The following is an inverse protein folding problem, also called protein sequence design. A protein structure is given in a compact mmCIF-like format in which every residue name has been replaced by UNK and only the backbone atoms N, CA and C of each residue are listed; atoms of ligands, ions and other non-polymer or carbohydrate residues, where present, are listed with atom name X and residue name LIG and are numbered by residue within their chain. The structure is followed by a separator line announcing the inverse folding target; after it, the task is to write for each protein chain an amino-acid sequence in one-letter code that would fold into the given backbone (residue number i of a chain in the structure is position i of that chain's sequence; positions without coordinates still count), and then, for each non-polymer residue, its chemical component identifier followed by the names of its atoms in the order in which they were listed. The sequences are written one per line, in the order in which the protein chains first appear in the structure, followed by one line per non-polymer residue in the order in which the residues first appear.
data_IF_291171241317
#
_entry.id   IF_291171241317
#
_cell.length_a   1.000
_cell.length_b   1.000
_cell.length_c   1.000
_cell.angle_alpha   90.00
_cell.angle_beta   90.00
_cell.angle_gamma   90.00
#
_symmetry.space_group_name_H-M   'P 1'
#
loop_
_entity.id
_entity.type
_entity.pdbx_description
1 polymer ?
#
# COMPACT_ATOMS: atom_id res chain seq x y z
N UNK A 1 -5.49 3.27 -18.34
CA UNK A 1 -6.51 3.41 -17.85
C UNK A 1 -7.65 2.60 -18.26
N UNK A 2 -7.36 1.47 -17.78
CA UNK A 2 -8.60 0.38 -18.43
C UNK A 2 -9.97 0.17 -17.03
N UNK A 3 -11.07 0.41 -17.10
CA UNK A 3 -12.21 -0.14 -16.47
C UNK A 3 -12.83 -1.14 -16.89
N UNK A 4 -12.99 -2.08 -15.94
CA UNK A 4 -13.89 -3.58 -16.25
C UNK A 4 -15.19 -3.54 -15.53
N UNK A 5 -16.07 -4.09 -15.99
CA UNK A 5 -17.80 -4.26 -15.15
C UNK A 5 -18.02 -5.48 -15.33
N UNK A 6 -18.25 -6.17 -14.25
CA UNK A 6 -18.75 -7.35 -13.97
C UNK A 6 -20.16 -7.22 -12.87
N UNK A 7 -20.89 -8.04 -13.68
CA UNK A 7 -22.06 -7.78 -12.92
C UNK A 7 -22.34 -7.36 -10.88
N UNK A 8 -21.75 -7.73 -10.52
CA UNK A 8 -21.21 -7.63 -8.83
C UNK A 8 -20.23 -6.55 -8.82
N UNK A 9 -19.29 -5.98 -9.20
CA UNK A 9 -17.81 -5.69 -9.03
C UNK A 9 -17.38 -4.73 -10.11
N UNK A 10 -16.61 -3.71 -9.95
CA UNK A 10 -15.24 -2.84 -11.05
C UNK A 10 -14.19 -3.13 -10.29
N UNK A 11 -13.50 -3.24 -11.68
CA UNK A 11 -11.86 -3.14 -11.44
C UNK A 11 -11.36 -2.11 -12.41
N UNK A 12 -10.24 -1.84 -11.55
CA UNK A 12 -9.40 -0.56 -12.41
C UNK A 12 -8.39 -0.81 -11.92
N UNK A 13 -7.29 -1.06 -13.01
CA UNK A 13 -6.22 -0.79 -12.94
C UNK A 13 -4.90 0.18 -13.52
N UNK A 14 -4.21 0.40 -12.71
CA UNK A 14 -3.08 1.44 -13.16
C UNK A 14 -1.71 1.38 -12.53
N UNK A 15 -0.61 2.29 -13.33
CA UNK A 15 0.57 2.26 -12.63
C UNK A 15 0.82 3.52 -11.99
N UNK A 16 1.22 4.02 -10.86
CA UNK A 16 2.04 4.85 -10.54
C UNK A 16 2.86 5.34 -11.18
N UNK A 17 3.29 6.48 -11.28
CA UNK A 17 4.36 7.44 -11.64
C UNK A 17 5.68 6.57 -11.79
N UNK A 18 5.91 5.88 -10.47
CA UNK A 18 7.21 5.08 -10.20
C UNK A 18 7.06 3.56 -11.08
N UNK A 19 6.22 3.27 -11.47
CA UNK A 19 5.89 1.74 -12.28
C UNK A 19 5.68 0.87 -11.21
N UNK A 20 4.64 1.34 -10.15
CA UNK A 20 4.38 0.50 -9.49
C UNK A 20 2.88 -0.25 -10.19
N UNK A 21 2.91 -1.32 -10.41
CA UNK A 21 1.44 -1.53 -10.93
C UNK A 21 0.53 -1.51 -9.60
N UNK A 22 -1.28 -1.18 -9.75
CA UNK A 22 -2.03 -1.25 -9.10
C UNK A 22 -3.43 -2.01 -9.38
N UNK A 23 -3.97 -2.86 -9.12
CA UNK A 23 -5.22 -3.23 -9.53
C UNK A 23 -6.28 -3.12 -8.24
N UNK A 24 -7.41 -2.89 -8.36
CA UNK A 24 -8.13 -2.21 -7.63
C UNK A 24 -9.74 -2.86 -7.98
N UNK A 25 -10.57 -3.65 -6.91
CA UNK A 25 -11.59 -4.15 -7.12
C UNK A 25 -12.63 -3.55 -5.86
N UNK A 26 -13.83 -2.72 -6.42
CA UNK A 26 -15.03 -2.55 -5.63
C UNK A 26 -16.10 -3.12 -5.96
N UNK A 27 -16.76 -3.15 -4.36
CA UNK A 27 -18.18 -3.49 -5.04
C UNK A 27 -18.71 -4.95 -4.11
N UNK A 28 -17.84 -5.49 -4.16
CA UNK A 28 -18.14 -7.19 -3.54
C UNK A 28 -17.45 -7.11 -1.78
N UNK A 29 -18.24 -8.10 -1.11
CA UNK A 29 -17.92 -8.32 0.63
C UNK A 29 -16.35 -8.98 -0.11
N UNK A 30 -15.33 -8.54 1.25
CA UNK A 30 -13.97 -8.70 1.39
C UNK A 30 -14.30 -10.33 1.62
N UNK A 31 -15.18 -10.68 2.29
CA UNK A 31 -14.87 -12.03 3.01
C UNK A 31 -15.25 -13.16 1.22
N UNK A 32 -15.23 -12.67 0.21
CA UNK A 32 -15.58 -13.69 -0.92
C UNK A 32 -14.13 -14.05 -1.29
N UNK A 33 -13.59 -15.21 -1.30
CA UNK A 33 -12.91 -15.60 -2.02
C UNK A 33 -12.78 -15.66 -3.94
N UNK A 34 -13.92 -15.24 -3.98
CA UNK A 34 -13.61 -14.84 -5.73
C UNK A 34 -13.17 -13.69 -5.83
N UNK A 35 -13.09 -12.48 -4.96
CA UNK A 35 -12.43 -11.49 -5.05
C UNK A 35 -10.60 -11.91 -5.56
N UNK A 36 -10.26 -12.33 -4.04
CA UNK A 36 -8.85 -12.38 -4.04
C UNK A 36 -8.82 -13.73 -5.19
N UNK A 37 -9.24 -14.67 -5.95
CA UNK A 37 -9.23 -15.56 -6.94
C UNK A 37 -8.69 -14.11 -8.30
N UNK A 38 -9.91 -13.43 -8.64
CA UNK A 38 -9.99 -12.35 -9.50
C UNK A 38 -8.50 -11.54 -9.39
N UNK A 39 -8.26 -10.54 -8.35
CA UNK A 39 -6.81 -10.15 -8.02
C UNK A 39 -5.52 -11.05 -8.62
N UNK A 40 -5.58 -12.40 -7.98
CA UNK A 40 -4.73 -13.50 -8.39
C UNK A 40 -4.44 -13.31 -9.82
N UNK A 41 -5.71 -13.53 -10.41
CA UNK A 41 -5.72 -14.17 -11.86
C UNK A 41 -5.44 -12.59 -12.61
N UNK A 42 -5.52 -10.96 -12.25
CA UNK A 42 -5.25 -10.21 -12.85
C UNK A 42 -3.81 -10.25 -13.35
N UNK A 43 -3.24 -10.60 -11.89
CA UNK A 43 -1.73 -10.09 -11.63
C UNK A 43 -0.76 -10.98 -12.64
N UNK A 44 -1.43 -12.23 -13.12
CA UNK A 44 -0.98 -13.43 -13.55
C UNK A 44 -1.31 -13.21 -15.03
N UNK A 45 -2.55 -12.67 -15.50
CA UNK A 45 -3.50 -13.03 -17.03
C UNK A 45 -1.91 -11.71 -17.47
N UNK A 46 -1.46 -10.74 -17.64
CA UNK A 46 -0.65 -9.66 -18.17
C UNK A 46 0.75 -10.30 -18.25
N UNK A 47 1.04 -11.35 -17.63
CA UNK A 47 2.55 -12.52 -17.67
C UNK A 47 2.40 -13.44 -18.77
N UNK A 48 1.38 -13.44 -19.25
CA UNK A 48 0.53 -14.94 -20.67
C UNK A 48 0.46 -16.25 -19.44
N UNK A 49 0.09 -16.22 -18.34
CA UNK A 49 0.22 -17.04 -17.32
C UNK A 49 -1.00 -17.67 -17.18
N UNK A 50 -2.01 -18.69 -17.47
CA UNK A 50 -3.29 -18.82 -17.72
C UNK A 50 -4.02 -19.67 -16.34
N UNK A 51 -2.78 -19.93 -15.44
CA UNK A 51 -3.31 -20.50 -14.10
C UNK A 51 -3.50 -19.75 -12.94
N UNK A 52 -5.00 -19.75 -12.55
CA UNK A 52 -5.27 -19.56 -11.27
C UNK A 52 -4.59 -19.88 -10.00
N UNK A 53 -4.18 -18.49 -9.80
CA UNK A 53 -3.07 -19.28 -8.44
C UNK A 53 -3.76 -18.28 -7.46
N UNK A 54 -3.62 -19.17 -6.38
CA UNK A 54 -4.16 -18.13 -4.96
C UNK A 54 -2.85 -17.21 -4.08
N UNK A 55 -3.22 -16.27 -3.75
CA UNK A 55 -2.46 -15.44 -2.56
C UNK A 55 -2.46 -16.16 -1.48
N UNK A 56 -1.04 -16.37 -1.25
CA UNK A 56 -0.55 -16.85 0.24
C UNK A 56 0.25 -15.84 0.88
N UNK A 57 0.37 -16.59 2.10
CA UNK A 57 1.26 -15.68 3.21
C UNK A 57 2.43 -16.48 4.04
N UNK A 58 4.16 -15.82 4.18
CA UNK A 58 4.50 -15.94 4.62
C UNK A 58 4.46 -16.05 6.20
N UNK A 59 5.38 -17.01 6.70
CA UNK A 59 5.11 -16.89 8.40
C UNK A 59 4.57 -15.04 9.06
N UNK A 60 6.23 -14.21 8.63
CA UNK A 60 6.00 -12.76 8.85
C UNK A 60 4.52 -12.43 8.12
N UNK A 61 3.10 -12.53 7.67
CA UNK A 61 2.09 -12.16 7.31
C UNK A 61 2.49 -11.74 5.96
N UNK A 62 3.44 -11.81 5.18
CA UNK A 62 3.94 -10.40 3.85
C UNK A 62 2.90 -11.71 2.58
N UNK A 63 1.88 -10.80 2.20
CA UNK A 63 1.74 -11.47 0.80
C UNK A 63 2.38 -12.19 -0.36
N UNK A 64 2.01 -13.25 -1.04
CA UNK A 64 2.90 -14.12 -2.37
C UNK A 64 1.71 -14.87 -3.04
N UNK A 65 2.04 -14.76 -4.32
CA UNK A 65 1.66 -15.73 -5.28
C UNK A 65 2.78 -17.02 -5.82
N UNK A 66 2.32 -17.91 -5.86
CA UNK A 66 3.24 -19.19 -5.92
C UNK A 66 3.74 -19.21 -7.87
N UNK A 67 4.77 -19.15 -8.26
CA UNK A 67 5.31 -18.85 -9.21
C UNK A 67 5.46 -17.15 -9.73
N UNK A 68 4.89 -16.12 -9.06
CA UNK A 68 5.58 -15.20 -9.18
C UNK A 68 6.79 -14.40 -8.43
N UNK A 69 7.46 -14.25 -9.17
CA UNK A 69 8.50 -13.78 -8.98
C UNK A 69 8.46 -11.94 -8.33
N UNK A 70 7.48 -11.15 -8.01
CA UNK A 70 7.82 -10.05 -7.69
C UNK A 70 7.33 -10.00 -6.48
N UNK A 71 7.26 -8.46 -6.07
CA UNK A 71 6.54 -7.93 -4.34
C UNK A 71 5.52 -7.68 -4.53
N UNK A 72 4.46 -8.23 -3.77
CA UNK A 72 3.09 -7.89 -4.01
C UNK A 72 2.77 -7.38 -2.41
N UNK A 73 1.79 -6.21 -2.30
CA UNK A 73 1.66 -6.39 -0.95
C UNK A 73 -0.19 -5.82 -1.10
N UNK A 74 -0.97 -6.10 -0.55
CA UNK A 74 -2.29 -5.95 0.01
C UNK A 74 -2.83 -5.28 0.76
N UNK A 75 -4.35 -4.87 0.56
CA UNK A 75 -5.03 -4.10 1.44
C UNK A 75 -6.51 -4.46 1.10
N UNK A 76 -7.25 -3.76 2.12
CA UNK A 76 -8.92 -4.34 1.63
C UNK A 76 -9.80 -3.83 2.77
N UNK A 77 -11.22 -3.02 2.83
CA UNK A 77 -11.79 -2.55 3.57
C UNK A 77 -12.94 -3.39 3.28
N UNK A 78 -14.45 -3.26 4.09
CA UNK A 78 -15.31 -4.32 3.91
C UNK A 78 -15.95 -4.42 1.71
N UNK A 79 -15.68 -3.18 1.07
CA UNK A 79 -16.40 -3.24 -0.48
C UNK A 79 -15.12 -2.78 -1.04
N UNK A 80 -13.74 -2.69 -0.66
CA UNK A 80 -12.77 -1.92 -1.69
C UNK A 80 -11.64 -2.76 -1.11
N UNK A 81 -10.89 -3.16 -2.41
CA UNK A 81 -9.39 -4.12 -2.27
C UNK A 81 -8.42 -3.63 -3.32
N UNK A 82 -7.22 -3.96 -2.93
CA UNK A 82 -6.07 -3.45 -3.82
C UNK A 82 -4.97 -4.36 -3.48
N UNK A 83 -3.97 -4.50 -5.08
CA UNK A 83 -2.87 -5.38 -5.04
C UNK A 83 -2.03 -4.17 -5.60
N UNK A 84 -0.94 -3.73 -5.26
CA UNK A 84 0.28 -3.09 -5.25
C UNK A 84 1.16 -4.37 -5.98
N UNK A 85 1.74 -4.33 -6.77
CA UNK A 85 2.68 -5.14 -7.64
C UNK A 85 4.13 -4.36 -7.75
N UNK A 86 4.98 -5.08 -7.41
CA UNK A 86 6.49 -4.90 -8.31
C UNK A 86 6.67 -5.60 -9.64
N UNK A 87 7.31 -5.52 -10.58
CA UNK A 87 7.60 -6.67 -11.83
C UNK A 87 9.19 -7.49 -10.69
N UNK A 88 9.16 -8.50 -11.63
CA UNK A 88 10.30 -9.14 -11.46
C UNK A 88 11.96 -8.91 -10.79
N UNK A 89 12.10 -9.38 -9.85
CA UNK A 89 13.20 -8.94 -9.30
C UNK A 89 13.87 -10.36 -9.30
N UNK A 90 14.83 -10.71 -9.65
CA UNK A 90 15.50 -11.91 -10.10
C UNK A 90 16.36 -11.85 -8.62
N UNK A 91 16.43 -12.53 -7.79
CA UNK A 91 17.77 -13.40 -6.98
C UNK A 91 17.19 -12.25 -5.15
N UNK A 92 16.10 -12.08 -5.15
CA UNK A 92 15.47 -11.52 -3.81
C UNK A 92 14.77 -12.21 -3.35
N UNK A 93 15.30 -12.21 -1.71
CA UNK A 93 14.42 -12.80 -0.75
C UNK A 93 13.13 -11.83 -0.19
N UNK A 94 11.97 -12.14 -0.94
CA UNK A 94 10.65 -11.94 -1.14
C UNK A 94 10.30 -11.55 0.31
N UNK A 95 10.50 -12.43 1.26
CA UNK A 95 9.52 -12.56 2.95
C UNK A 95 10.94 -11.22 3.72
N UNK A 96 11.57 -10.82 3.43
CA UNK A 96 12.72 -10.14 4.12
C UNK A 96 12.61 -8.55 3.28
N UNK A 97 13.07 -8.01 4.52
CA UNK A 97 13.26 -6.48 4.01
C UNK A 97 14.58 -6.50 2.94
N UNK A 98 14.19 -5.37 1.51
CA UNK A 98 15.04 -5.00 0.87
C UNK A 98 14.37 -3.75 0.09
N UNK A 99 15.34 -2.86 0.06
CA UNK A 99 15.23 -1.52 -0.28
C UNK A 99 14.71 -1.73 -1.81
N UNK A 100 15.61 -2.61 -2.72
CA UNK A 100 14.91 -2.95 -4.33
C UNK A 100 13.42 -3.15 -4.00
N UNK A 101 12.90 -3.72 -2.98
CA UNK A 101 11.49 -4.06 -3.28
C UNK A 101 10.72 -4.20 -2.12
N UNK A 102 11.03 -3.05 -1.21
CA UNK A 102 10.48 -2.73 -0.26
C UNK A 102 9.10 -1.83 -0.84
N UNK A 103 7.87 -2.12 -0.61
CA UNK A 103 6.47 -1.68 -0.99
C UNK A 103 5.44 -2.44 0.00
N UNK A 104 4.40 -1.50 0.69
CA UNK A 104 3.24 -1.44 0.96
C UNK A 104 2.20 -0.56 0.81
N UNK A 105 0.98 -1.19 0.31
CA UNK A 105 -0.06 -0.31 0.50
C UNK A 105 -1.26 -0.43 1.15
N UNK A 106 -1.88 0.52 1.55
CA UNK A 106 -2.84 0.28 2.59
C UNK A 106 -3.93 1.30 2.23
N UNK A 107 -5.19 1.22 2.33
CA UNK A 107 -6.24 1.64 2.18
C UNK A 107 -7.68 1.31 2.93
N UNK A 108 -8.45 3.05 3.57
CA UNK A 108 -8.88 3.01 4.68
C UNK A 108 -10.54 4.64 4.54
N UNK A 109 -11.77 3.88 4.65
CA UNK A 109 -12.55 4.62 4.18
C UNK A 109 -12.66 5.87 4.70
N UNK A 110 -12.32 7.13 3.55
CA UNK A 110 -12.23 8.70 4.14
C UNK A 110 -13.24 9.42 4.82
N UNK A 111 -14.07 8.30 5.86
CA UNK A 111 -15.20 8.70 6.63
C UNK A 111 -15.07 7.99 8.20
N UNK A 112 -13.91 7.19 8.11
CA UNK A 112 -13.34 6.30 9.26
C UNK A 112 -12.90 7.60 10.41
N UNK A 113 -13.41 8.16 11.19
CA UNK A 113 -13.81 8.46 12.31
C UNK A 113 -13.32 8.12 13.81
N UNK A 114 -13.00 6.64 13.61
CA UNK A 114 -12.49 5.72 14.79
C UNK A 114 -10.95 6.19 14.59
N UNK A 115 -10.60 6.40 13.86
CA UNK A 115 -8.96 6.96 12.96
C UNK A 115 -8.00 7.94 14.43
N UNK A 116 -9.43 9.14 14.52
CA UNK A 116 -9.15 10.10 15.67
C UNK A 116 -9.27 9.52 17.27
N UNK A 117 -9.40 8.54 17.34
CA UNK A 117 -9.39 8.00 18.75
C UNK A 117 -7.89 7.11 19.16
N UNK A 118 -7.20 7.07 18.23
CA UNK A 118 -6.13 5.93 17.89
C UNK A 118 -5.12 6.91 17.86
N UNK A 119 -5.05 7.96 17.31
CA UNK A 119 -4.22 8.93 16.46
C UNK A 119 -2.88 9.20 17.29
N UNK A 120 -3.03 9.35 19.12
CA UNK A 120 -2.05 9.40 19.74
C UNK A 120 -0.97 7.94 19.67
N UNK A 121 -2.03 6.90 19.37
CA UNK A 121 -0.89 5.66 19.67
C UNK A 121 -0.52 5.21 18.47
N UNK A 122 -0.54 5.93 17.19
CA UNK A 122 0.64 5.51 16.07
C UNK A 122 1.10 7.27 15.68
N UNK A 123 0.75 8.37 16.09
CA UNK A 123 1.29 9.57 15.52
C UNK A 123 2.27 10.20 16.82
N UNK A 124 3.62 10.23 16.43
CA UNK A 124 4.72 10.86 16.95
C UNK A 124 4.12 12.22 17.67
N UNK A 125 4.66 12.88 18.99
CA UNK A 125 4.76 14.06 18.73
C UNK A 125 5.01 15.47 18.18
N UNK A 126 6.04 14.85 16.95
CA UNK A 126 6.23 15.90 15.64
C UNK A 126 5.26 15.75 15.13
N UNK A 127 4.52 14.22 14.78
CA UNK A 127 3.44 14.00 13.70
C UNK A 127 2.15 14.81 14.31
N UNK A 128 1.91 14.94 15.64
CA UNK A 128 0.38 15.39 16.59
C UNK A 128 0.58 17.13 15.81
N UNK A 129 1.52 17.50 15.64
CA UNK A 129 1.60 18.82 15.99
C UNK A 129 1.53 19.31 14.62
N UNK A 130 1.87 18.61 13.31
CA UNK A 130 1.62 19.15 12.19
C UNK A 130 0.38 18.22 11.28
N UNK A 131 -0.62 17.58 12.17
CA UNK A 131 -1.79 17.00 11.78
C UNK A 131 -3.22 17.27 12.92
N UNK A 132 -3.76 19.16 12.14
CA UNK A 132 -5.06 18.76 13.06
C UNK A 132 -5.96 17.66 13.51
N UNK A 133 -6.05 17.84 14.60
CA UNK A 133 -7.14 16.94 15.04
C UNK A 133 -8.61 16.70 14.78
N UNK A 134 -9.21 17.72 13.98
CA UNK A 134 -10.24 18.05 13.55
C UNK A 134 -10.42 17.43 11.86
N UNK A 135 -8.93 17.34 11.51
CA UNK A 135 -9.01 16.90 9.98
C UNK A 135 -8.91 15.40 9.80
N UNK A 136 -10.14 14.71 9.59
CA UNK A 136 -10.28 13.05 9.45
C UNK A 136 -9.89 12.82 8.31
N UNK A 137 -9.66 13.66 7.36
CA UNK A 137 -8.62 13.36 5.82
C UNK A 137 -7.19 13.43 5.97
N UNK A 138 -6.87 14.11 7.08
CA UNK A 138 -4.92 14.35 7.35
C UNK A 138 -4.98 13.19 7.91
N UNK A 139 -5.97 12.87 8.76
CA UNK A 139 -5.45 11.73 9.92
C UNK A 139 -5.65 10.56 9.38
N UNK A 140 -6.49 9.86 8.16
CA UNK A 140 -6.38 8.72 7.42
C UNK A 140 -5.37 8.15 6.31
N UNK A 141 -5.12 9.53 5.84
CA UNK A 141 -3.67 9.39 5.31
C UNK A 141 -2.34 9.18 6.22
N UNK A 142 -2.35 10.13 7.36
CA UNK A 142 -1.59 9.46 8.36
C UNK A 142 -1.27 7.98 8.55
N UNK A 143 -2.62 7.33 8.68
CA UNK A 143 -3.15 5.97 9.09
C UNK A 143 -2.48 5.10 8.09
N UNK A 144 -2.72 5.25 7.19
CA UNK A 144 -2.72 4.39 6.12
C UNK A 144 -1.33 4.59 5.52
N UNK A 145 -0.48 5.43 6.05
CA UNK A 145 0.47 5.77 5.67
C UNK A 145 1.94 5.07 6.92
N UNK A 146 1.41 4.84 7.33
CA UNK A 146 1.91 4.10 8.68
C UNK A 146 1.48 2.55 8.69
N UNK A 147 0.28 2.13 8.18
CA UNK A 147 -0.08 0.69 7.43
C UNK A 147 1.33 0.34 6.39
N UNK A 148 0.74 0.93 5.77
CA UNK A 148 1.65 0.71 4.31
C UNK A 148 3.36 0.74 4.37
N UNK A 149 3.53 1.61 5.30
CA UNK A 149 5.37 1.38 6.06
C UNK A 149 5.65 0.38 7.01
N UNK A 150 4.55 0.09 7.51
CA UNK A 150 5.09 -1.25 8.35
C UNK A 150 4.85 -2.42 7.50
N UNK A 151 3.87 -2.68 6.20
CA UNK A 151 3.81 -4.13 5.24
C UNK A 151 5.08 -3.68 4.47
N UNK A 152 5.78 -2.56 4.10
CA UNK A 152 6.95 -2.51 3.37
C UNK A 152 8.04 -3.50 4.33
N UNK A 153 8.13 -2.55 5.76
CA UNK A 153 9.44 -3.03 6.07
C UNK A 153 9.39 -4.65 6.34
N UNK A 154 8.44 -5.40 6.46
CA UNK A 154 8.54 -6.81 6.41
C UNK A 154 9.08 -7.32 7.24
N UNK A 155 8.88 -6.84 8.94
CA UNK A 155 9.26 -6.49 10.19
C UNK A 155 8.29 -6.52 11.25
N UNK A 156 7.54 -7.70 11.68
CA UNK A 156 6.60 -7.67 12.89
C UNK A 156 7.06 -6.97 14.18
N UNK A 157 6.28 -6.11 14.85
CA UNK A 157 6.43 -5.42 16.16
C UNK A 157 7.21 -4.25 16.47
N UNK A 158 7.48 -4.04 14.74
CA UNK A 158 7.72 -2.15 14.75
C UNK A 158 6.60 -1.34 15.33
N UNK A 159 7.49 -0.35 16.33
CA UNK A 159 6.49 0.82 16.54
C UNK A 159 5.88 1.72 15.76
N UNK A 160 4.71 1.94 15.29
CA UNK A 160 4.44 3.27 14.68
C UNK A 160 4.60 4.28 15.30
N UNK A 161 4.96 4.92 16.28
CA UNK A 161 5.46 6.06 16.09
C UNK A 161 6.78 6.62 16.42
N UNK A 162 7.65 5.41 16.59
CA UNK A 162 9.26 5.59 16.80
C UNK A 162 10.25 4.88 16.18
N UNK A 163 9.39 4.02 15.17
CA UNK A 163 10.04 3.18 13.96
C UNK A 163 9.54 3.62 12.59
N UNK A 164 8.19 3.92 12.49
CA UNK A 164 7.83 4.77 11.20
C UNK A 164 7.19 6.10 11.26
N UNK A 165 8.51 6.81 10.84
CA UNK A 165 8.53 8.16 10.70
C UNK A 165 7.95 9.01 9.43
N UNK A 166 6.33 9.69 9.30
CA UNK A 166 6.39 10.48 8.57
C UNK A 166 7.15 11.99 8.54
N UNK A 167 7.61 12.34 7.40
CA UNK A 167 8.68 13.38 7.31
C UNK A 167 7.70 14.43 6.28
N UNK A 168 7.50 13.87 5.77
CA UNK A 168 6.30 15.28 5.01
C UNK A 168 4.75 13.96 4.32
N UNK A 169 3.41 14.60 5.32
CA UNK A 169 2.55 14.18 4.91
C UNK A 169 1.94 14.26 3.54
N UNK A 170 1.69 13.89 2.36
CA UNK A 170 1.00 13.46 1.03
C UNK A 170 -0.96 14.67 1.80
N UNK A 171 -0.48 15.74 1.05
CA UNK A 171 -1.77 16.36 1.17
C UNK A 171 -2.96 16.47 -0.14
N UNK A 172 -3.66 15.59 0.36
CA UNK A 172 -4.85 15.35 -0.62
C UNK A 172 -5.86 16.32 -0.40
N UNK A 173 -5.89 17.31 -1.64
CA UNK A 173 -7.21 18.21 -1.96
C UNK A 173 -8.18 18.16 -2.26
N UNK A 174 -9.06 18.27 -1.47
CA UNK A 174 -10.54 18.35 -2.38
C UNK A 174 -10.34 18.92 -3.24
N UNK A 175 -10.17 18.46 -4.61
CA UNK A 175 -10.58 19.16 -5.81
C UNK A 175 -11.65 18.19 -6.39
N UNK A 176 -12.67 18.80 -7.29
CA UNK A 176 -13.79 18.78 -7.52
C UNK A 176 -13.60 17.37 -8.29
N UNK A 177 -12.42 16.90 -8.77
CA UNK A 177 -11.67 15.88 -10.02
C UNK A 177 -11.07 14.91 -8.97
N UNK A 178 -11.90 14.35 -8.18
CA UNK A 178 -11.13 13.00 -7.41
C UNK A 178 -10.54 11.95 -7.77
N UNK A 179 -10.73 11.95 -9.10
CA UNK A 179 -10.01 10.64 -9.85
C UNK A 179 -8.58 11.40 -10.66
N UNK A 180 -8.14 12.74 -10.22
CA UNK A 180 -6.23 12.69 -10.59
C UNK A 180 -5.79 13.03 -9.34
N UNK A 181 -6.05 13.67 -8.37
CA UNK A 181 -5.10 14.37 -7.20
C UNK A 181 -4.44 13.25 -6.61
N UNK A 182 -2.77 12.93 -7.24
CA UNK A 182 -2.45 12.29 -6.61
C UNK A 182 -1.23 13.18 -5.67
N UNK A 183 -1.45 12.59 -4.44
CA UNK A 183 -0.09 13.65 -3.79
C UNK A 183 1.30 12.82 -2.86
N UNK A 184 2.35 13.32 -2.86
CA UNK A 184 2.89 12.68 -2.68
C UNK A 184 3.95 13.25 -1.14
N UNK A 185 4.22 12.60 -0.40
CA UNK A 185 4.99 12.36 0.60
C UNK A 185 6.56 11.87 0.77
N UNK A 186 7.05 11.69 2.74
CA UNK A 186 8.41 11.07 2.71
C UNK A 186 8.10 11.06 3.99
N UNK A 187 8.84 9.62 4.22
CA UNK A 187 8.73 8.94 5.24
C UNK A 187 10.11 8.49 5.49
N UNK A 188 10.35 7.37 6.72
CA UNK A 188 11.72 6.97 7.00
C UNK A 188 10.73 5.70 7.94
N UNK A 189 11.65 4.18 7.26
CA UNK A 189 11.68 3.01 8.39
C UNK A 189 12.69 2.91 9.25
N UNK A 190 13.28 3.35 10.55
CA UNK A 190 14.10 3.34 11.35
C UNK A 190 13.81 1.62 11.98
N UNK A 191 14.71 1.08 11.57
CA UNK A 191 15.06 -0.45 12.31
C UNK A 191 15.71 -0.71 13.58
N UNK A 192 15.55 -1.77 14.33
CA UNK A 192 16.18 -2.10 15.25
C UNK A 192 17.62 -2.16 14.99
N UNK A 193 18.23 -2.21 15.84
CA UNK A 193 19.64 -2.10 15.76
C UNK A 193 20.20 -3.45 15.34
N UNK A 194 19.74 -4.54 16.37
CA UNK A 194 19.62 -5.96 16.22
C UNK A 194 19.39 -6.66 14.62
N UNK A 195 18.90 -5.90 13.78
CA UNK A 195 18.44 -6.41 12.43
C UNK A 195 19.81 -6.15 11.28
N UNK A 196 20.73 -4.59 11.78
CA UNK A 196 21.59 -4.68 11.01
C UNK A 196 21.15 -3.31 9.83
N UNK A 197 19.60 -3.33 9.71
CA UNK A 197 19.52 -2.54 8.38
C UNK A 197 19.18 -1.11 8.41
N UNK A 198 19.31 -0.67 9.67
CA UNK A 198 19.80 0.99 10.09
C UNK A 198 18.04 1.79 9.55
N UNK A 199 18.18 3.10 8.98
CA UNK A 199 17.33 3.92 8.55
C UNK A 199 17.37 3.79 7.30
N UNK A 200 15.70 3.86 6.62
CA UNK A 200 15.48 3.30 5.46
C UNK A 200 14.40 5.00 5.15
N UNK A 201 15.06 5.98 3.83
CA UNK A 201 14.12 6.42 3.72
C UNK A 201 13.14 5.72 2.59
N UNK A 202 11.73 6.27 2.58
CA UNK A 202 10.80 5.83 1.69
C UNK A 202 9.96 6.99 1.22
N UNK A 203 9.19 6.78 0.21
CA UNK A 203 8.26 7.65 -0.39
C UNK A 203 6.79 7.30 -0.48
N UNK A 204 5.61 8.16 -0.14
CA UNK A 204 4.22 8.24 -0.31
C UNK A 204 3.96 8.38 -0.86
N UNK A 205 3.02 7.80 -1.40
CA UNK A 205 2.20 8.03 -2.50
C UNK A 205 0.66 7.91 -2.23
N UNK A 206 -0.39 8.88 -1.86
CA UNK A 206 -1.47 8.51 -1.21
C UNK A 206 -2.68 9.34 -2.90
N UNK A 207 -3.79 8.88 -2.81
CA UNK A 207 -4.62 8.80 -3.69
C UNK A 207 -6.16 8.80 -2.74
N UNK A 208 -7.42 9.28 -3.45
CA UNK A 208 -8.72 8.83 -3.68
C UNK A 208 -9.63 7.78 -4.20
N UNK A 209 -9.66 6.47 -4.26
CA UNK A 209 -10.37 6.06 -5.02
C UNK A 209 -11.64 5.15 -4.26
N UNK A 210 -12.48 5.59 -4.68
CA UNK A 210 -13.89 4.71 -4.32
C UNK A 210 -14.39 4.98 -2.66
N UNK A 211 -14.09 5.87 -1.99
CA UNK A 211 -14.16 6.72 -1.35
C UNK A 211 -13.30 6.30 0.13
N UNK A 212 -12.20 5.79 -0.42
CA UNK A 212 -11.12 5.12 -0.08
C UNK A 212 -9.78 5.95 0.08
N UNK A 213 -9.34 6.40 1.20
CA UNK A 213 -7.90 7.03 1.39
C UNK A 213 -6.74 5.68 1.07
N UNK A 214 -6.18 5.96 -0.25
CA UNK A 214 -5.23 4.75 -0.84
C UNK A 214 -3.85 5.53 -0.57
N UNK A 215 -2.90 4.75 0.53
CA UNK A 215 -1.22 5.00 0.02
C UNK A 215 -0.31 4.02 0.10
N UNK A 216 0.49 4.28 -0.74
CA UNK A 216 1.34 3.11 -0.99
C UNK A 216 2.98 3.44 -1.18
N UNK A 217 3.36 2.59 0.23
CA UNK A 217 5.04 3.31 0.38
C UNK A 217 5.96 2.28 -0.36
N UNK A 218 7.04 3.32 -0.48
CA UNK A 218 7.92 2.40 -1.21
C UNK A 218 9.41 3.21 -1.37
N UNK A 219 10.59 2.23 -1.07
CA UNK A 219 11.37 2.64 -1.54
C UNK A 219 11.92 3.37 -2.54
N UNK A 220 12.87 4.65 -2.35
CA UNK A 220 13.41 5.45 -3.56
C UNK A 220 14.24 4.39 -5.11
N UNK A 221 14.41 3.61 -4.79
CA UNK A 221 15.38 1.98 -5.26
C UNK A 221 14.77 1.38 -6.05
N UNK A 222 13.43 1.33 -5.43
CA UNK A 222 12.61 0.41 -6.34
C UNK A 222 11.94 0.98 -7.69
N UNK A 223 11.98 2.92 -8.00
CA UNK A 223 11.75 3.22 -9.36
C UNK A 223 12.68 2.73 -10.18
N UNK A 224 13.88 2.21 -10.13
CA UNK A 224 14.90 2.23 -11.13
C UNK A 224 14.64 1.12 -12.04
N UNK A 225 13.98 0.22 -11.62
CA UNK A 225 13.27 -1.08 -12.98
C UNK A 225 12.55 -0.57 -13.94
N UNK A 226 12.03 0.26 -13.87
CA UNK A 226 10.59 1.36 -14.93
C UNK A 226 11.12 1.45 -16.06
N UNK A 227 12.81 1.82 -16.48
CA UNK A 227 13.52 2.54 -17.41
C UNK A 227 14.15 1.29 -18.23
N UNK A 228 13.22 0.24 -19.16
CA UNK A 228 13.75 -0.03 -20.42
C UNK A 228 12.64 -0.46 -21.35
#
# INVERSE_FOLDING_TARGET
MEERFYDEFVTWHHKTPMGIKVDEVFGMDSKSGRVWMELARQIFCEQGEPNYRVIEHYENGAPYIEGYNGRISITHTTHFFAVASLPKTPEVNLCEFNPRTAMGIDAEPIDRVQVLKVRNKFLSEEEIKLIPENDIVLNIVAWTAKEALYKAALVNGLDFKNSLKITVLPSITDSENLDKSYTYGEAKIIFPENLGVGIQEMKLYSYISYNCCVTIAFSPKCAKFGKH
#
